data_IF_174994623951
#
_entry.id   IF_174994623951
#
_cell.length_a   1.000
_cell.length_b   1.000
_cell.length_c   1.000
_cell.angle_alpha   90.00
_cell.angle_beta   90.00
_cell.angle_gamma   90.00
#
_symmetry.space_group_name_H-M   'P 1'
#
loop_
_entity.id
_entity.type
_entity.pdbx_description
1 polymer ?
#
# COMPACT_ATOMS: atom_id res chain seq x y z
N UNK A 1 -17.21 -3.59 -1.02
CA UNK A 1 -15.37 -4.04 -1.24
C UNK A 1 -14.85 -3.23 -2.38
N UNK A 2 -15.21 -3.06 -3.29
CA UNK A 2 -15.00 -2.47 -4.35
C UNK A 2 -14.71 -1.11 -3.83
N UNK A 3 -15.29 0.13 -2.78
CA UNK A 3 -14.62 1.21 -2.44
C UNK A 3 -13.59 1.14 -1.62
N UNK A 4 -13.00 -0.07 -0.87
CA UNK A 4 -11.80 -0.14 -0.44
C UNK A 4 -10.79 -0.23 -1.17
N UNK A 5 -11.09 -1.39 -2.46
CA UNK A 5 -10.09 -1.65 -3.04
C UNK A 5 -9.54 0.09 -3.92
N UNK A 6 -10.42 0.63 -3.97
CA UNK A 6 -10.34 2.15 -4.60
C UNK A 6 -9.40 3.16 -3.76
N UNK A 7 -10.37 3.26 -2.58
CA UNK A 7 -9.05 4.40 -1.97
C UNK A 7 -8.06 3.51 -1.59
N UNK A 8 -7.63 2.40 -1.27
CA UNK A 8 -6.46 1.65 -1.29
C UNK A 8 -5.37 2.12 -2.18
N UNK A 9 -5.77 1.84 -3.58
CA UNK A 9 -5.15 2.27 -4.87
C UNK A 9 -4.94 3.85 -4.87
N UNK A 10 -5.58 4.47 -4.66
CA UNK A 10 -5.39 6.01 -4.17
C UNK A 10 -4.31 6.34 -3.50
N UNK A 11 -4.50 5.57 -2.19
CA UNK A 11 -3.39 5.89 -0.87
C UNK A 11 -1.91 5.18 -1.74
N UNK A 12 -1.96 4.32 -2.37
CA UNK A 12 -0.24 3.45 -3.17
C UNK A 12 -0.55 4.77 -4.13
N UNK A 13 -1.33 4.87 -5.42
CA UNK A 13 -0.86 6.07 -6.17
C UNK A 13 -0.72 7.45 -5.77
N UNK A 14 -0.76 7.97 -4.56
CA UNK A 14 -0.28 9.07 -3.70
C UNK A 14 1.50 8.70 -3.01
N UNK A 15 1.30 7.66 -2.77
CA UNK A 15 2.99 7.22 -2.42
C UNK A 15 3.90 7.22 -3.19
N UNK A 16 3.46 6.68 -4.42
CA UNK A 16 3.73 6.64 -5.62
C UNK A 16 5.62 6.24 -5.56
N UNK A 17 6.14 4.82 -4.77
CA UNK A 17 7.24 5.04 -4.72
C UNK A 17 8.22 5.25 -5.91
N UNK A 18 7.99 4.36 -6.99
CA UNK A 18 8.35 3.50 -8.65
C UNK A 18 8.65 5.28 -8.71
N UNK A 19 7.26 6.02 -8.99
CA UNK A 19 7.60 7.51 -9.59
C UNK A 19 6.79 7.05 -11.04
N UNK A 20 6.16 6.30 -10.93
CA UNK A 20 5.59 6.18 -12.38
C UNK A 20 3.58 6.33 -12.24
N UNK A 21 3.14 6.98 -11.23
CA UNK A 21 1.88 6.86 -11.13
C UNK A 21 1.55 7.88 -12.30
N UNK A 22 0.64 7.81 -13.42
CA UNK A 22 0.06 8.94 -14.32
C UNK A 22 -1.84 8.63 -13.54
N UNK A 23 -2.27 9.30 -13.46
CA UNK A 23 -3.65 9.41 -13.15
C UNK A 23 -4.74 9.15 -15.04
N UNK A 24 -3.71 9.07 -15.95
CA UNK A 24 -5.00 9.23 -17.34
C UNK A 24 -4.11 7.96 -17.98
N UNK A 25 -2.86 7.36 -17.76
CA UNK A 25 -2.27 6.38 -17.89
C UNK A 25 -2.08 5.08 -17.08
N UNK A 26 -1.24 5.31 -16.11
CA UNK A 26 -0.68 4.43 -14.90
C UNK A 26 -1.65 4.29 -13.66
N UNK A 27 -2.36 3.82 -13.17
CA UNK A 27 -2.93 3.80 -12.23
C UNK A 27 -3.28 2.44 -11.61
N UNK A 28 -2.78 1.63 -12.37
CA UNK A 28 -2.95 -0.12 -11.95
C UNK A 28 -1.34 -0.84 -11.25
N UNK A 29 -0.47 -0.02 -11.43
CA UNK A 29 0.96 -0.56 -11.13
C UNK A 29 1.44 -1.09 -9.85
N UNK A 30 0.38 -0.41 -8.98
CA UNK A 30 0.13 -0.55 -7.11
C UNK A 30 -0.63 -1.68 -7.03
N UNK A 31 -1.44 -2.45 -7.70
CA UNK A 31 -2.78 -3.14 -7.92
C UNK A 31 -2.20 -4.64 -7.22
N UNK A 32 -1.19 -5.23 -7.21
CA UNK A 32 -0.63 -6.39 -6.76
C UNK A 32 -0.65 -6.07 -5.71
N UNK A 33 -0.22 -5.01 -4.89
CA UNK A 33 0.08 -5.07 -3.44
C UNK A 33 -1.28 -4.49 -2.62
N UNK A 34 -2.48 -4.60 -3.03
CA UNK A 34 -4.01 -4.00 -2.76
C UNK A 34 -4.37 -5.26 -2.15
N UNK A 35 -4.47 -6.10 -2.86
CA UNK A 35 -5.17 -7.69 -2.32
C UNK A 35 -4.60 -8.23 -0.82
N UNK A 36 -3.29 -8.42 -1.25
CA UNK A 36 -2.18 -8.81 0.06
C UNK A 36 -2.42 -8.05 1.55
N UNK A 37 -2.39 -6.57 1.42
CA UNK A 37 -2.38 -5.42 2.16
C UNK A 37 -3.85 -5.10 2.65
N UNK A 38 -5.61 -5.70 1.77
CA UNK A 38 -6.24 -5.45 2.65
C UNK A 38 -6.79 -6.82 3.17
N UNK A 39 -6.25 -8.30 2.79
CA UNK A 39 -5.76 -9.71 3.50
C UNK A 39 -4.99 -8.92 5.06
N UNK A 40 -4.05 -8.68 5.47
CA UNK A 40 -3.33 -7.82 6.46
C UNK A 40 -4.47 -7.41 7.42
N UNK A 41 -4.97 -6.04 6.65
CA UNK A 41 -5.64 -5.45 7.19
C UNK A 41 -6.78 -6.15 8.32
N UNK A 42 -7.75 -6.67 7.38
CA UNK A 42 -8.47 -8.09 7.60
C UNK A 42 -8.43 -8.93 9.02
N UNK A 43 -7.22 -9.25 9.10
CA UNK A 43 -6.67 -9.94 10.30
C UNK A 43 -5.92 -8.90 11.14
N UNK A 44 -6.41 -7.68 11.19
CA UNK A 44 -5.86 -6.63 11.95
C UNK A 44 -4.38 -6.41 12.20
N UNK A 45 -3.70 -6.39 10.92
CA UNK A 45 -2.39 -6.09 11.08
C UNK A 45 -2.20 -4.65 11.44
N UNK A 46 -0.96 -4.32 12.54
CA UNK A 46 -0.87 -3.11 13.05
C UNK A 46 0.60 -2.16 11.71
N UNK A 47 0.64 -0.83 12.29
CA UNK A 47 1.68 -0.37 11.43
C UNK A 47 2.96 -1.33 11.33
N UNK A 48 3.62 -2.30 12.62
CA UNK A 48 4.70 -2.40 11.65
C UNK A 48 4.40 -3.58 10.62
N UNK A 49 3.29 -4.54 11.13
CA UNK A 49 3.27 -5.60 10.36
C UNK A 49 3.37 -5.26 8.77
N UNK A 50 2.55 -4.34 8.65
CA UNK A 50 2.45 -3.27 7.29
C UNK A 50 3.12 -3.04 6.67
N UNK A 51 4.54 -1.90 7.51
CA UNK A 51 5.12 -1.50 7.41
C UNK A 51 6.64 -2.86 6.76
N UNK A 52 7.00 -4.06 7.63
CA UNK A 52 7.83 -5.05 6.93
C UNK A 52 7.31 -5.62 5.45
N UNK A 53 5.87 -5.51 5.65
CA UNK A 53 5.22 -6.19 4.13
C UNK A 53 5.90 -5.20 3.01
N UNK A 54 5.15 -4.41 3.42
CA UNK A 54 5.87 -3.05 2.00
C UNK A 54 7.52 -2.89 1.87
N UNK A 55 8.14 -3.31 3.26
CA UNK A 55 10.00 -3.12 2.86
C UNK A 55 9.86 -4.50 1.88
N UNK A 56 9.10 -5.71 2.34
CA UNK A 56 9.18 -6.89 1.45
C UNK A 56 9.27 -7.00 0.02
N UNK A 57 7.72 -6.53 -0.21
CA UNK A 57 7.92 -6.17 -1.56
C UNK A 57 9.02 -4.91 -2.15
N UNK A 58 8.64 -3.94 -1.83
CA UNK A 58 10.00 -2.99 -2.47
C UNK A 58 11.23 -3.74 -2.69
N UNK A 59 11.50 -4.57 -1.84
CA UNK A 59 13.05 -5.07 -2.12
C UNK A 59 13.01 -6.41 -2.96
N UNK A 60 11.89 -7.25 -2.43
CA UNK A 60 11.76 -8.43 -3.27
C UNK A 60 11.57 -8.93 -4.71
N UNK A 61 9.92 -8.03 -4.47
CA UNK A 61 8.89 -8.11 -6.04
C UNK A 61 9.58 -7.17 -6.77
N UNK A 62 9.68 -5.82 -6.33
CA UNK A 62 9.99 -4.32 -7.18
C UNK A 62 11.33 -4.35 -7.12
N UNK A 63 12.25 -5.07 -6.63
CA UNK A 63 13.88 -5.34 -7.23
C UNK A 63 14.31 -3.61 -6.53
N UNK A 64 13.94 -2.96 -5.56
CA UNK A 64 14.37 -1.43 -5.47
C UNK A 64 15.04 -0.98 -4.07
N UNK A 65 15.69 -0.45 -4.17
CA UNK A 65 16.37 -0.13 -2.75
C UNK A 65 15.40 0.05 -1.78
N UNK A 66 15.70 0.02 -0.52
CA UNK A 66 14.97 -0.08 0.73
C UNK A 66 14.83 1.82 1.12
N UNK A 67 13.87 2.12 1.13
CA UNK A 67 13.25 2.84 1.59
C UNK A 67 12.13 3.05 2.76
N UNK A 68 12.27 4.40 2.97
CA UNK A 68 11.39 4.48 4.65
C UNK A 68 10.06 4.35 4.66
N UNK A 69 9.35 3.14 5.12
CA UNK A 69 8.25 2.88 4.63
C UNK A 69 6.80 2.78 6.00
N UNK A 70 7.29 3.29 6.73
CA UNK A 70 6.86 3.45 8.17
C UNK A 70 5.88 4.55 7.72
N UNK A 71 6.05 5.81 7.54
CA UNK A 71 5.11 6.43 7.44
C UNK A 71 3.86 6.44 6.48
N UNK A 72 4.08 5.49 5.58
CA UNK A 72 3.06 5.10 4.22
C UNK A 72 2.22 3.88 5.48
N UNK A 73 2.92 2.92 5.90
CA UNK A 73 2.28 2.15 6.73
C UNK A 73 1.54 2.26 7.58
N UNK A 74 1.57 3.65 9.06
CA UNK A 74 0.95 3.70 9.84
C UNK A 74 -0.51 4.64 8.88
N UNK A 75 0.03 5.98 7.73
CA UNK A 75 -1.18 6.00 6.98
C UNK A 75 -2.23 5.03 6.48
N UNK A 76 -1.67 3.67 6.11
CA UNK A 76 -2.78 2.85 5.63
C UNK A 76 -3.50 1.86 6.81
N UNK A 77 -3.06 1.54 8.22
CA UNK A 77 -3.62 1.55 8.93
C UNK A 77 -4.26 2.37 9.63
N UNK A 78 -4.02 3.88 9.83
CA UNK A 78 -5.06 4.76 10.04
C UNK A 78 -6.53 4.79 9.06
N UNK A 79 -6.35 5.00 7.79
CA UNK A 79 -7.15 4.94 6.87
C UNK A 79 -7.86 3.72 7.39
N UNK A 80 -7.52 2.61 7.24
CA UNK A 80 -8.27 1.40 7.81
C UNK A 80 -9.53 1.54 8.71
N UNK A 81 -8.44 2.26 9.91
CA UNK A 81 -9.14 2.58 11.44
C UNK A 81 -10.66 3.26 11.56
N UNK A 82 -10.59 4.15 10.09
CA UNK A 82 -10.95 5.56 10.46
C UNK A 82 -12.36 4.85 9.37
N UNK A 83 -12.29 3.65 8.24
CA UNK A 83 -13.37 3.12 7.17
C UNK A 83 -14.30 1.94 8.13
N UNK A 84 -14.94 1.90 9.33
CA UNK A 84 -15.43 1.61 10.05
C UNK A 84 -17.03 2.14 9.80
#
# INVERSE_FOLDING_TARGET
MGDRVAALRDLLNEWDFIGVFDPKVNTDEYDCMIVPLLTCLSAGAEAAAVEQFLNEEITDHFGMPETDTAPVAARIVRWWATTE
#
